data_IF_558134272438
#
_entry.id   IF_558134272438
#
_cell.length_a   1.000
_cell.length_b   1.000
_cell.length_c   1.000
_cell.angle_alpha   90.00
_cell.angle_beta   90.00
_cell.angle_gamma   90.00
#
_symmetry.space_group_name_H-M   'P 1'
#
loop_
_entity.id
_entity.type
_entity.pdbx_description
1 polymer ?
#
# COMPACT_ATOMS: atom_id res chain seq x y z
N UNK A 1 17.90 12.89 -8.90
CA UNK A 1 16.72 14.42 -8.32
C UNK A 1 15.73 13.45 -8.25
N UNK A 2 14.71 13.61 -7.04
CA UNK A 2 13.36 12.99 -6.92
C UNK A 2 12.66 14.12 -7.58
N UNK A 3 11.47 13.96 -8.09
CA UNK A 3 10.43 14.73 -8.14
C UNK A 3 9.70 15.08 -7.29
N UNK A 4 9.19 16.45 -7.07
CA UNK A 4 8.10 16.45 -5.83
C UNK A 4 6.86 17.13 -6.62
N UNK A 5 5.95 16.39 -6.29
CA UNK A 5 4.89 17.59 -6.04
C UNK A 5 4.42 18.34 -5.12
N UNK A 6 4.11 19.29 -4.91
CA UNK A 6 4.05 20.41 -4.03
C UNK A 6 3.51 19.83 -3.09
N UNK A 7 1.96 19.58 -3.76
CA UNK A 7 0.49 19.10 -2.83
C UNK A 7 0.47 17.32 -2.47
N UNK A 8 1.21 17.12 -2.52
CA UNK A 8 1.45 15.75 -2.86
C UNK A 8 1.35 15.40 -0.99
N UNK A 9 1.19 14.29 -0.37
CA UNK A 9 0.81 14.06 0.97
C UNK A 9 1.87 13.23 1.01
N UNK A 10 2.33 12.17 0.07
CA UNK A 10 3.43 10.98 0.28
C UNK A 10 4.97 11.30 -0.30
N UNK A 11 4.88 12.58 -0.85
CA UNK A 11 6.68 12.55 -1.27
C UNK A 11 6.91 13.43 0.03
N UNK A 12 8.23 12.57 0.59
CA UNK A 12 8.75 12.96 1.31
C UNK A 12 8.69 14.03 2.22
N UNK A 13 9.67 15.06 1.13
CA UNK A 13 9.84 16.02 1.24
C UNK A 13 9.12 17.28 1.76
N UNK A 14 7.75 16.70 1.79
CA UNK A 14 6.65 17.98 2.17
C UNK A 14 6.19 17.35 3.71
N UNK A 15 6.84 16.34 4.01
CA UNK A 15 6.87 15.74 5.59
C UNK A 15 5.99 15.29 6.24
N UNK A 16 4.53 15.08 5.37
CA UNK A 16 3.56 14.77 6.07
C UNK A 16 3.12 13.63 6.83
N UNK A 17 4.11 12.91 6.67
CA UNK A 17 4.66 11.43 7.36
C UNK A 17 5.73 11.07 8.28
N UNK A 18 6.35 12.28 8.55
CA UNK A 18 7.59 11.77 9.29
C UNK A 18 7.57 11.17 10.20
N UNK A 19 6.70 11.49 11.17
CA UNK A 19 6.56 10.62 12.46
C UNK A 19 6.03 9.62 12.73
N UNK A 20 5.72 8.76 11.26
CA UNK A 20 5.13 7.77 11.01
C UNK A 20 6.04 6.19 10.53
N UNK A 21 7.24 7.62 10.07
CA UNK A 21 8.36 6.64 9.05
C UNK A 21 8.79 5.66 10.27
N UNK A 22 8.90 4.52 9.48
CA UNK A 22 8.93 3.07 10.38
C UNK A 22 10.60 2.72 9.74
N UNK A 23 10.74 3.00 8.48
CA UNK A 23 11.91 2.90 7.92
C UNK A 23 12.26 3.07 6.85
N UNK A 24 13.55 3.46 6.17
CA UNK A 24 13.99 4.31 5.36
C UNK A 24 14.93 4.01 4.54
N UNK A 25 15.23 3.96 3.29
CA UNK A 25 16.39 3.48 2.53
C UNK A 25 16.19 4.72 0.81
N UNK A 26 17.36 4.39 0.21
CA UNK A 26 17.26 5.65 -0.64
C UNK A 26 16.11 5.75 -1.38
N UNK A 27 15.63 4.87 -2.26
CA UNK A 27 14.03 4.35 -3.01
C UNK A 27 12.88 4.26 -2.43
N UNK A 28 12.93 3.62 -0.91
CA UNK A 28 11.39 4.16 -0.51
C UNK A 28 11.51 4.67 1.20
N UNK A 29 10.61 4.58 1.35
CA UNK A 29 10.11 4.71 2.86
C UNK A 29 8.79 3.79 3.10
N UNK A 30 8.94 3.15 4.59
CA UNK A 30 7.70 2.70 4.85
C UNK A 30 7.10 3.09 6.14
N UNK A 31 5.68 3.99 6.43
CA UNK A 31 5.10 3.94 7.31
C UNK A 31 3.82 3.30 7.89
N UNK A 32 3.63 3.36 9.09
CA UNK A 32 2.44 2.39 9.33
C UNK A 32 1.25 3.02 9.01
N UNK A 33 0.33 1.88 8.82
CA UNK A 33 -1.03 2.83 8.51
C UNK A 33 -2.04 2.35 9.21
N UNK A 34 -2.70 3.27 10.06
CA UNK A 34 -4.39 2.69 10.76
C UNK A 34 -5.06 3.58 10.54
N UNK A 35 -5.75 2.84 9.79
CA UNK A 35 -7.09 3.12 9.15
C UNK A 35 -8.76 2.57 9.21
N UNK A 36 -9.26 2.83 9.35
CA UNK A 36 -10.05 2.19 9.51
C UNK A 36 -10.16 0.62 10.55
N UNK A 37 -10.73 -0.38 9.99
CA UNK A 37 -10.86 -1.65 11.06
C UNK A 37 -9.46 -2.04 11.32
N UNK A 38 -8.66 -1.82 10.10
CA UNK A 38 -7.34 -2.65 9.87
C UNK A 38 -6.10 -1.65 10.58
N UNK A 39 -5.75 -2.15 11.64
CA UNK A 39 -4.51 -1.35 12.65
C UNK A 39 -3.09 -1.63 12.86
N UNK A 40 -3.15 -2.92 12.08
CA UNK A 40 -1.73 -3.55 11.71
C UNK A 40 -1.41 -3.48 10.28
N UNK A 41 -1.35 -2.58 9.55
CA UNK A 41 -0.58 -2.31 7.98
C UNK A 41 0.53 -1.80 7.83
N UNK A 42 1.10 -1.78 7.04
CA UNK A 42 2.54 -0.89 6.13
C UNK A 42 1.93 -0.22 4.98
N UNK A 43 2.53 0.38 4.80
CA UNK A 43 2.74 1.17 3.23
C UNK A 43 4.28 1.29 3.17
N UNK A 44 4.47 0.66 1.67
CA UNK A 44 6.13 1.03 0.92
C UNK A 44 5.42 2.38 0.19
N UNK A 45 6.18 3.52 0.07
CA UNK A 45 6.39 4.76 -0.65
C UNK A 45 7.50 4.93 -1.39
N UNK A 46 6.99 4.84 -2.66
CA UNK A 46 8.74 5.74 -3.15
C UNK A 46 8.65 6.58 -2.85
N UNK A 47 10.65 6.98 -2.52
CA UNK A 47 10.97 8.58 -2.20
C UNK A 47 10.61 9.74 -3.76
N UNK A 48 10.59 8.92 -4.92
CA UNK A 48 10.39 9.05 -5.95
C UNK A 48 9.15 9.67 -6.65
N UNK A 49 8.53 10.80 -7.24
CA UNK A 49 7.28 10.36 -7.07
C UNK A 49 6.83 9.93 -8.38
N UNK A 50 5.88 8.94 -8.21
CA UNK A 50 5.40 8.08 -9.52
C UNK A 50 4.06 7.96 -9.09
N UNK A 51 2.65 7.72 -10.05
CA UNK A 51 1.75 7.98 -9.64
C UNK A 51 1.09 6.63 -9.46
N UNK A 52 1.65 5.82 -10.07
CA UNK A 52 1.35 3.96 -10.31
C UNK A 52 2.61 2.71 -10.35
N UNK A 53 2.33 1.94 -9.96
CA UNK A 53 3.54 0.59 -9.66
C UNK A 53 4.10 0.48 -11.37
N UNK A 54 3.15 0.88 -12.27
CA UNK A 54 3.50 0.81 -13.67
C UNK A 54 5.06 1.71 -14.06
N UNK A 55 5.30 2.80 -13.02
CA UNK A 55 6.23 3.77 -13.52
C UNK A 55 7.68 3.28 -12.60
N UNK A 56 7.54 2.05 -12.11
CA UNK A 56 8.55 1.76 -10.74
C UNK A 56 9.79 1.38 -11.62
N UNK A 57 10.93 1.60 -11.52
CA UNK A 57 12.24 1.25 -12.56
C UNK A 57 12.88 0.11 -11.53
N UNK A 58 13.79 -0.10 -12.47
CA UNK A 58 14.28 -1.56 -11.54
C UNK A 58 15.20 -1.82 -10.72
N UNK A 59 15.51 -0.46 -10.60
CA UNK A 59 15.98 -0.29 -9.04
C UNK A 59 15.20 -0.37 -8.00
N UNK A 60 14.02 0.43 -8.07
CA UNK A 60 13.06 0.25 -7.23
C UNK A 60 12.34 -1.09 -6.75
N UNK A 61 12.36 -1.81 -7.99
CA UNK A 61 11.94 -3.24 -8.20
C UNK A 61 12.63 -4.28 -7.55
N UNK A 62 13.79 -4.12 -7.88
CA UNK A 62 15.00 -5.14 -7.26
C UNK A 62 15.33 -4.75 -5.32
N UNK A 63 15.22 -3.50 -4.82
CA UNK A 63 14.73 -3.47 -3.71
C UNK A 63 13.62 -3.33 -3.14
N UNK A 64 12.87 -3.98 -3.76
CA UNK A 64 11.18 -3.98 -2.97
C UNK A 64 11.21 -5.44 -2.38
N UNK A 65 11.95 -6.28 -3.00
CA UNK A 65 11.52 -8.02 -2.45
C UNK A 65 12.10 -7.76 -0.99
N UNK A 66 13.38 -6.94 -0.77
CA UNK A 66 13.83 -7.16 0.66
C UNK A 66 13.18 -6.27 1.55
N UNK A 67 12.63 -4.98 1.10
CA UNK A 67 11.45 -4.08 1.58
C UNK A 67 10.29 -4.52 2.60
N UNK A 68 9.97 -5.62 0.98
CA UNK A 68 8.48 -6.68 1.70
C UNK A 68 8.62 -7.59 2.43
N UNK A 69 9.92 -8.18 2.96
CA UNK A 69 10.14 -8.66 3.80
C UNK A 69 10.47 -7.83 5.40
N UNK A 70 10.67 -6.97 5.09
CA UNK A 70 11.19 -5.59 6.50
C UNK A 70 9.38 -5.23 6.37
N UNK A 71 8.49 -5.36 6.07
CA UNK A 71 7.02 -4.55 5.79
C UNK A 71 6.42 -5.81 6.66
N UNK A 72 6.82 -6.89 6.49
CA UNK A 72 6.14 -8.46 7.02
C UNK A 72 6.59 -8.53 8.67
N UNK A 73 8.30 -7.94 8.86
CA UNK A 73 8.63 -8.36 9.84
C UNK A 73 8.20 -7.22 10.84
N UNK A 74 8.06 -5.86 10.95
CA UNK A 74 7.40 -4.66 11.27
C UNK A 74 6.02 -4.98 11.62
N UNK A 75 5.26 -5.93 10.98
CA UNK A 75 3.76 -6.23 11.08
C UNK A 75 3.83 -7.32 12.43
N UNK A 76 4.32 -8.30 11.95
CA UNK A 76 4.76 -9.46 12.89
C UNK A 76 4.98 -8.67 13.97
N UNK A 77 5.75 -8.29 13.98
CA UNK A 77 6.44 -7.69 15.65
C UNK A 77 5.39 -7.28 16.41
N UNK A 78 4.27 -6.28 16.03
CA UNK A 78 2.59 -5.82 17.04
C UNK A 78 2.31 -7.63 17.11
N UNK A 79 1.87 -8.19 16.09
CA UNK A 79 1.34 -9.39 16.42
C UNK A 79 0.69 -9.97 15.11
N UNK A 80 1.66 -11.49 15.44
CA UNK A 80 1.49 -12.29 13.93
C UNK A 80 -0.04 -12.40 13.69
N UNK A 81 -0.30 -11.87 12.25
CA UNK A 81 -1.56 -12.43 11.92
C UNK A 81 -1.57 -13.84 11.59
N UNK A 82 -2.76 -14.37 11.08
CA UNK A 82 -3.59 -15.46 10.12
C UNK A 82 -3.23 -15.12 8.87
N UNK A 83 -2.64 -14.07 8.22
CA UNK A 83 -2.64 -14.15 6.94
C UNK A 83 -2.57 -12.19 5.97
N UNK A 84 -2.10 -12.26 5.45
CA UNK A 84 -2.32 -10.73 4.64
C UNK A 84 -2.73 -10.70 3.66
N UNK A 85 -2.79 -9.34 3.37
CA UNK A 85 -3.27 -8.78 2.03
C UNK A 85 -2.12 -7.97 1.67
N UNK A 86 -1.77 -7.76 0.26
CA UNK A 86 -0.84 -7.01 -0.11
C UNK A 86 -0.98 -6.81 -1.87
N UNK A 87 -0.78 -5.61 -1.69
CA UNK A 87 -1.19 -4.82 -3.14
C UNK A 87 -1.45 -3.58 -3.25
N UNK A 88 -1.45 -3.02 -4.64
CA UNK A 88 -1.98 -1.60 -5.09
C UNK A 88 -2.98 -1.35 -5.46
N UNK A 89 -3.35 -0.34 -5.09
CA UNK A 89 -4.35 0.51 -5.97
C UNK A 89 -3.92 1.14 -6.61
N UNK A 90 -4.49 1.25 -8.29
CA UNK A 90 -4.35 1.98 -9.24
C UNK A 90 -5.21 2.83 -9.82
N UNK A 91 -5.26 3.67 -9.76
CA UNK A 91 -6.22 5.14 -10.31
C UNK A 91 -7.28 5.02 -9.36
N UNK A 92 -8.21 6.10 -9.47
CA UNK A 92 -9.05 6.20 -8.07
C UNK A 92 -9.75 5.37 -8.43
N UNK A 93 -10.53 4.53 -9.79
CA UNK A 93 -11.51 3.64 -9.79
C UNK A 93 -10.82 2.27 -8.74
N UNK A 94 -10.22 2.01 -9.01
CA UNK A 94 -9.00 1.26 -8.19
C UNK A 94 -9.65 1.39 -7.01
N UNK A 95 -9.13 2.35 -6.49
CA UNK A 95 -9.01 2.91 -5.19
C UNK A 95 -7.95 3.70 -4.77
N UNK A 96 -7.06 3.87 -5.58
CA UNK A 96 -5.93 4.70 -4.88
C UNK A 96 -6.61 6.20 -4.91
N UNK A 97 -6.24 6.59 -3.31
CA UNK A 97 -6.76 7.70 -2.59
C UNK A 97 -5.72 8.81 -3.00
N UNK A 98 -4.51 8.35 -2.97
CA UNK A 98 -3.34 9.39 -3.22
C UNK A 98 -2.74 8.98 -4.60
N UNK A 99 -2.11 10.11 -5.70
CA UNK A 99 -1.79 9.83 -6.13
C UNK A 99 0.29 9.77 -6.78
N UNK A 100 0.31 8.94 -5.66
CA UNK A 100 2.06 8.43 -5.37
C UNK A 100 2.06 6.80 -4.92
N UNK A 101 2.19 6.23 -5.86
CA UNK A 101 2.66 5.00 -5.64
C UNK A 101 2.78 4.90 -4.33
N UNK A 102 2.02 3.73 -3.40
CA UNK A 102 1.99 2.86 -2.21
C UNK A 102 1.81 1.71 -2.68
N UNK A 103 2.46 0.87 -1.80
CA UNK A 103 2.13 -0.61 -1.81
C UNK A 103 1.66 -0.49 -0.36
N UNK A 104 0.37 -1.75 -0.15
CA UNK A 104 -0.33 -2.02 1.17
C UNK A 104 0.27 -3.31 1.50
N UNK A 105 0.75 -3.62 3.18
CA UNK A 105 0.62 -4.93 3.19
C UNK A 105 -0.45 -4.66 4.59
N UNK A 106 -1.63 -5.68 4.78
CA UNK A 106 -2.48 -5.71 5.60
C UNK A 106 -2.31 -6.72 6.26
N UNK A 107 -2.21 -7.10 7.60
CA UNK A 107 -2.41 -7.85 8.70
C UNK A 107 -3.91 -8.41 8.77
N UNK A 108 -4.61 -9.55 8.48
CA UNK A 108 -5.51 -9.88 8.24
C UNK A 108 -5.47 -10.91 9.52
N UNK A 109 -6.63 -10.62 10.41
CA UNK A 109 -6.53 -11.54 11.55
C UNK A 109 -8.20 -13.06 11.36
N UNK A 110 -7.83 -14.02 12.36
CA UNK A 110 -8.72 -14.39 12.17
C UNK A 110 -10.22 -14.43 12.93
N UNK A 111 -10.05 -13.49 13.83
CA UNK A 111 -11.56 -13.23 14.70
C UNK A 111 -12.12 -12.12 13.82
N UNK A 112 -11.38 -11.43 13.03
CA UNK A 112 -12.12 -10.33 11.87
C UNK A 112 -13.34 -11.16 11.15
N UNK A 113 -14.62 -9.74 11.21
CA UNK A 113 -15.78 -10.82 10.93
C UNK A 113 -15.32 -10.90 9.16
N UNK A 114 -14.88 -10.13 8.28
CA UNK A 114 -14.29 -9.95 6.83
C UNK A 114 -13.10 -11.18 6.75
N UNK A 115 -12.97 -11.92 7.88
CA UNK A 115 -11.19 -13.36 7.55
C UNK A 115 -11.71 -13.70 6.46
N UNK A 116 -10.69 -13.80 5.52
CA UNK A 116 -10.88 -14.68 4.27
C UNK A 116 -11.61 -14.08 3.16
N UNK A 117 -11.86 -12.81 3.09
CA UNK A 117 -12.38 -11.53 2.00
C UNK A 117 -10.99 -11.21 1.97
N UNK A 118 -10.86 -11.33 0.75
CA UNK A 118 -9.17 -10.95 0.23
C UNK A 118 -9.50 -9.98 -1.22
N UNK A 119 -8.46 -9.84 -2.17
CA UNK A 119 -8.55 -8.97 -3.34
C UNK A 119 -9.66 -9.04 -4.07
N UNK A 120 -10.44 -10.28 -4.01
CA UNK A 120 -11.70 -10.63 -4.95
C UNK A 120 -12.69 -10.40 -4.48
N UNK A 121 -12.95 -9.83 -3.53
CA UNK A 121 -13.95 -10.09 -2.60
C UNK A 121 -14.91 -8.48 -3.47
N UNK A 122 -14.33 -8.18 -4.37
CA UNK A 122 -15.58 -7.02 -5.08
C UNK A 122 -15.86 -7.74 -6.14
N UNK A 123 -15.65 -8.90 -6.94
CA UNK A 123 -15.92 -9.89 -8.14
C UNK A 123 -16.82 -11.14 -7.54
N UNK A 124 -16.94 -11.30 -6.06
CA UNK A 124 -18.05 -11.68 -5.67
C UNK A 124 -19.18 -11.21 -5.13
N UNK A 125 -19.21 -9.55 -5.03
CA UNK A 125 -20.91 -9.34 -4.47
C UNK A 125 -21.36 -9.56 -6.20
N UNK A 126 -22.65 -9.70 -5.64
CA UNK A 126 -23.65 -10.37 -6.51
C UNK A 126 -24.07 -8.56 -7.25
N UNK A 127 -24.33 -7.62 -6.72
CA UNK A 127 -24.73 -6.22 -7.36
C UNK A 127 -24.11 -5.47 -7.41
N UNK A 128 -22.52 -6.13 -7.83
CA UNK A 128 -20.98 -5.27 -8.16
C UNK A 128 -21.00 -5.75 -9.97
N UNK A 129 -22.00 -5.34 -10.76
CA UNK A 129 -22.28 -5.13 -11.97
C UNK A 129 -22.27 -4.09 -13.01
N UNK A 130 -21.34 -4.28 -13.44
CA UNK A 130 -21.03 -3.50 -14.59
C UNK A 130 -22.63 -3.34 -15.39
N UNK A 131 -22.79 -1.43 -15.26
CA UNK A 131 -23.71 -0.87 -16.41
C UNK A 131 -23.57 -0.83 -17.74
N UNK A 132 -22.03 -0.73 -18.21
CA UNK A 132 -22.05 -0.46 -19.67
C UNK A 132 -21.46 -1.90 -19.78
N UNK A 133 -20.77 -2.94 -20.31
CA UNK A 133 -19.71 -3.77 -20.41
C UNK A 133 -19.23 -3.54 -22.11
N UNK A 134 -17.99 -4.02 -22.06
CA UNK A 134 -17.24 -4.14 -23.61
C UNK A 134 -17.64 -5.05 -24.41
N UNK A 135 -17.68 -5.42 -25.09
CA UNK A 135 -17.64 -6.27 -26.14
C UNK A 135 -16.51 -7.20 -26.20
#
# INVERSE_FOLDING_TARGET
MTEVKQLCPFCIQNNPLKVNILYEDPLWYVTNMEEGSINNATMAITKRHIETPFDINEDEWASLRMLLNKMKKLVDYKEVPGGYNIGWNVHKTGGQNVAHAHLHLLARYNDEPLAGKGIRYAFKQPNNQRTSKPK
#
